data_IF_065557739486
#
_entry.id   IF_065557739486
#
_cell.length_a   1.000
_cell.length_b   1.000
_cell.length_c   1.000
_cell.angle_alpha   90.00
_cell.angle_beta   90.00
_cell.angle_gamma   90.00
#
_symmetry.space_group_name_H-M   'P 1'
#
loop_
_entity.id
_entity.type
_entity.pdbx_description
1 polymer ?
#
# COMPACT_ATOMS: atom_id res chain seq x y z
N UNK A 1 -44.99 -52.43 35.45
CA UNK A 1 -45.84 -51.35 35.04
C UNK A 1 -45.65 -50.10 35.68
N UNK A 2 -45.57 -48.86 34.88
CA UNK A 2 -45.19 -48.90 33.36
C UNK A 2 -44.28 -47.68 32.78
N UNK A 3 -43.63 -48.03 32.30
CA UNK A 3 -42.92 -46.74 30.96
C UNK A 3 -43.82 -46.12 30.59
N UNK A 4 -44.14 -44.82 30.75
CA UNK A 4 -44.82 -43.91 29.68
C UNK A 4 -43.76 -43.08 29.07
N UNK A 5 -43.95 -43.15 28.09
CA UNK A 5 -43.42 -42.43 26.28
C UNK A 5 -43.95 -41.07 26.58
N UNK A 6 -43.29 -40.30 26.51
CA UNK A 6 -43.24 -39.05 26.01
C UNK A 6 -42.92 -38.78 24.92
N UNK A 7 -43.86 -38.85 24.33
CA UNK A 7 -43.45 -38.60 22.37
C UNK A 7 -43.18 -37.07 22.42
N UNK A 8 -42.34 -36.76 21.69
CA UNK A 8 -41.99 -35.59 20.75
C UNK A 8 -43.23 -34.49 20.67
N UNK A 9 -42.57 -33.25 20.73
CA UNK A 9 -42.68 -31.88 19.56
C UNK A 9 -41.40 -31.52 19.26
N UNK A 10 -40.50 -32.34 18.57
CA UNK A 10 -39.89 -31.63 17.29
C UNK A 10 -40.49 -30.29 16.71
N UNK A 11 -41.07 -29.67 16.78
CA UNK A 11 -41.10 -28.32 16.09
C UNK A 11 -39.61 -28.15 15.07
N UNK A 12 -39.87 -28.78 14.48
CA UNK A 12 -38.90 -28.48 13.06
C UNK A 12 -38.85 -26.73 12.81
N UNK A 13 -38.01 -26.03 13.51
CA UNK A 13 -37.50 -24.69 13.20
C UNK A 13 -37.02 -24.55 11.45
N UNK A 14 -37.95 -24.10 10.88
CA UNK A 14 -37.65 -23.79 9.65
C UNK A 14 -36.29 -22.58 9.44
N UNK A 15 -35.27 -23.59 8.74
CA UNK A 15 -34.31 -22.83 8.34
C UNK A 15 -34.76 -21.76 7.74
N UNK A 16 -34.26 -20.44 8.28
CA UNK A 16 -34.19 -19.31 7.71
C UNK A 16 -33.07 -19.47 6.85
N UNK A 17 -33.07 -18.83 5.84
CA UNK A 17 -31.68 -18.94 4.32
C UNK A 17 -30.94 -18.33 5.79
N UNK A 18 -29.78 -18.98 6.00
CA UNK A 18 -28.66 -18.01 6.69
C UNK A 18 -27.95 -16.93 5.90
N UNK A 19 -28.16 -15.98 6.74
CA UNK A 19 -27.87 -14.57 5.92
C UNK A 19 -26.31 -14.69 5.51
N UNK A 20 -26.24 -14.25 4.18
CA UNK A 20 -24.95 -13.95 3.62
C UNK A 20 -24.02 -12.96 4.20
N UNK A 21 -23.18 -13.40 3.99
CA UNK A 21 -21.85 -12.81 5.12
C UNK A 21 -20.80 -11.78 3.88
N UNK A 22 -20.62 -10.75 4.76
CA UNK A 22 -19.91 -9.70 3.62
C UNK A 22 -18.97 -8.97 4.96
N UNK A 23 -17.30 -9.21 4.49
CA UNK A 23 -16.62 -8.57 5.36
C UNK A 23 -16.27 -7.61 4.84
N UNK A 24 -15.96 -6.25 5.72
CA UNK A 24 -14.79 -4.79 5.31
C UNK A 24 -13.35 -5.29 5.71
N UNK A 25 -12.51 -5.05 5.27
CA UNK A 25 -11.28 -4.91 5.01
C UNK A 25 -10.95 -3.25 5.16
N UNK A 26 -10.43 -2.80 5.89
CA UNK A 26 -9.88 -1.10 5.39
C UNK A 26 -8.50 -0.71 6.47
N UNK A 27 -8.27 0.63 5.98
CA UNK A 27 -7.36 0.99 6.61
C UNK A 27 -6.98 0.81 8.24
N UNK A 28 -6.66 0.76 9.21
CA UNK A 28 -6.25 0.83 10.13
C UNK A 28 -5.23 1.74 10.59
N UNK A 29 -5.56 3.04 10.68
CA UNK A 29 -4.70 4.29 11.06
C UNK A 29 -4.65 4.64 12.40
N UNK A 30 -3.70 5.07 12.94
CA UNK A 30 -3.55 5.30 14.22
C UNK A 30 -5.22 5.82 14.62
N UNK A 31 -5.40 5.84 15.91
CA UNK A 31 -6.85 6.63 16.55
C UNK A 31 -6.76 7.98 16.26
N UNK A 32 -7.72 8.64 15.70
CA UNK A 32 -8.06 9.81 15.45
C UNK A 32 -7.29 10.71 13.74
N UNK A 33 -6.90 9.71 13.30
CA UNK A 33 -6.38 10.08 11.90
C UNK A 33 -7.56 10.30 11.11
N UNK A 34 -7.20 11.59 9.54
CA UNK A 34 -8.75 11.84 9.02
C UNK A 34 -8.89 10.70 8.14
N UNK A 35 -7.77 9.51 7.93
CA UNK A 35 -8.04 8.39 6.70
C UNK A 35 -8.95 7.79 7.39
N UNK A 36 -8.70 7.39 8.62
CA UNK A 36 -9.79 6.23 9.45
C UNK A 36 -11.17 6.99 10.20
N UNK A 37 -11.16 8.13 10.03
CA UNK A 37 -13.06 8.56 9.91
C UNK A 37 -13.68 8.95 8.97
N UNK A 38 -12.99 9.54 7.72
CA UNK A 38 -13.08 8.92 6.16
C UNK A 38 -13.61 7.47 6.38
N UNK A 39 -12.69 6.34 6.45
CA UNK A 39 -13.39 4.91 5.74
C UNK A 39 -14.29 5.01 6.63
N UNK A 40 -14.59 5.27 8.55
CA UNK A 40 -15.75 4.75 8.57
C UNK A 40 -16.84 5.57 8.29
N UNK A 41 -16.76 6.85 8.07
CA UNK A 41 -18.54 7.61 7.35
C UNK A 41 -17.96 6.87 5.66
N UNK A 42 -17.56 6.61 5.12
CA UNK A 42 -17.91 5.37 3.92
C UNK A 42 -18.65 4.32 4.32
N UNK A 43 -18.21 3.43 5.06
CA UNK A 43 -18.69 2.31 5.66
C UNK A 43 -19.84 2.68 5.84
N UNK A 44 -20.42 3.28 7.20
CA UNK A 44 -21.18 3.33 7.91
C UNK A 44 -22.61 4.10 6.81
N UNK A 45 -22.05 4.96 5.85
CA UNK A 45 -22.93 5.70 4.84
C UNK A 45 -23.41 4.94 3.55
N UNK A 46 -22.63 4.07 3.03
CA UNK A 46 -22.47 3.50 1.75
C UNK A 46 -22.31 1.87 1.62
N UNK A 47 -21.36 1.74 2.46
CA UNK A 47 -20.90 0.26 2.53
C UNK A 47 -22.45 -0.63 3.49
N UNK A 48 -22.36 -0.35 4.63
CA UNK A 48 -23.18 -0.99 5.13
C UNK A 48 -24.68 -0.78 4.79
N UNK A 49 -25.58 0.10 4.74
CA UNK A 49 -26.88 0.47 4.31
C UNK A 49 -26.88 -0.59 2.65
N UNK A 50 -25.94 -0.56 2.17
CA UNK A 50 -26.02 -1.30 0.64
C UNK A 50 -25.76 -2.69 0.77
N UNK A 51 -25.03 -2.85 1.43
CA UNK A 51 -24.84 -4.70 1.77
C UNK A 51 -25.72 -5.06 2.66
N UNK A 52 -26.53 -4.20 3.80
CA UNK A 52 -27.95 -4.69 4.16
C UNK A 52 -29.05 -4.60 3.55
N UNK A 53 -29.27 -3.88 2.47
CA UNK A 53 -30.46 -4.01 1.49
C UNK A 53 -30.27 -4.93 0.65
N UNK A 54 -29.14 -5.47 0.06
CA UNK A 54 -28.66 -6.94 -0.65
C UNK A 54 -28.81 -8.01 0.24
N UNK A 55 -29.18 -7.53 1.61
CA UNK A 55 -29.44 -8.96 2.35
C UNK A 55 -28.35 -9.89 3.05
N UNK A 56 -26.98 -9.08 3.44
CA UNK A 56 -25.47 -9.47 3.85
C UNK A 56 -26.07 -8.81 5.43
N UNK A 57 -25.23 -9.78 6.30
CA UNK A 57 -24.99 -9.42 7.71
C UNK A 57 -23.34 -8.83 7.40
N UNK A 58 -23.05 -7.73 6.99
CA UNK A 58 -21.80 -6.90 7.72
C UNK A 58 -20.89 -7.11 8.79
N UNK A 59 -19.80 -7.26 8.42
CA UNK A 59 -18.45 -7.20 10.04
C UNK A 59 -17.63 -6.33 9.69
N UNK A 60 -16.97 -5.80 9.86
CA UNK A 60 -15.28 -4.89 10.00
C UNK A 60 -14.72 -5.26 10.59
N UNK A 61 -13.65 -5.42 10.33
CA UNK A 61 -12.18 -6.06 10.60
C UNK A 61 -11.70 -5.07 11.99
N UNK A 62 -11.66 -4.60 12.33
CA UNK A 62 -11.20 -3.68 13.47
C UNK A 62 -12.04 -3.38 14.44
N UNK A 63 -13.33 -3.56 13.77
CA UNK A 63 -14.56 -3.24 14.98
C UNK A 63 -15.21 -4.83 16.13
N UNK A 64 -14.29 -5.34 15.32
CA UNK A 64 -14.71 -7.06 16.22
C UNK A 64 -13.81 -7.00 17.75
N UNK A 65 -14.34 -6.76 17.94
CA UNK A 65 -14.48 -7.46 19.75
C UNK A 65 -14.19 -8.61 20.49
N UNK A 66 -13.61 -9.51 19.89
CA UNK A 66 -14.33 -11.01 20.55
C UNK A 66 -12.90 -11.66 21.10
N UNK A 67 -13.20 -12.76 22.28
CA UNK A 67 -12.42 -12.59 22.97
C UNK A 67 -11.33 -14.08 21.92
N UNK A 68 -9.49 -13.83 22.15
CA UNK A 68 -9.03 -14.86 20.83
C UNK A 68 -7.81 -14.00 20.48
N UNK A 69 -7.23 -14.80 19.31
CA UNK A 69 -6.33 -14.67 18.60
C UNK A 69 -7.12 -13.51 17.55
N UNK A 70 -6.76 -11.86 16.86
CA UNK A 70 -7.59 -11.28 16.51
C UNK A 70 -7.54 -11.62 15.23
N UNK A 71 -5.87 -11.99 14.66
CA UNK A 71 -5.14 -12.29 13.65
C UNK A 71 -5.96 -13.55 13.04
N UNK A 72 -6.54 -14.43 13.94
CA UNK A 72 -7.08 -15.80 13.34
C UNK A 72 -8.54 -15.82 13.00
N UNK A 73 -9.30 -14.59 13.62
CA UNK A 73 -10.69 -14.52 13.69
C UNK A 73 -10.94 -13.58 12.29
N UNK A 74 -9.79 -13.08 11.91
CA UNK A 74 -9.80 -11.52 10.87
C UNK A 74 -9.71 -12.50 9.30
N UNK A 75 -8.10 -13.54 9.64
CA UNK A 75 -8.19 -14.27 8.61
C UNK A 75 -9.33 -15.57 8.01
N UNK A 76 -9.80 -15.95 9.38
CA UNK A 76 -11.09 -16.79 9.25
C UNK A 76 -12.44 -15.55 8.34
N UNK A 77 -12.60 -14.60 8.32
CA UNK A 77 -13.42 -14.14 7.86
C UNK A 77 -13.43 -14.32 6.20
N UNK A 78 -12.05 -13.26 6.07
CA UNK A 78 -11.60 -12.98 4.52
C UNK A 78 -11.79 -14.98 3.92
N UNK A 79 -11.09 -16.35 4.20
CA UNK A 79 -11.63 -17.05 4.24
C UNK A 79 -12.90 -17.47 3.86
N UNK A 80 -13.90 -17.36 4.42
CA UNK A 80 -14.99 -17.96 4.77
C UNK A 80 -16.08 -16.98 4.34
N UNK A 81 -16.46 -15.85 4.58
CA UNK A 81 -17.32 -14.66 4.41
C UNK A 81 -17.30 -15.06 2.77
N UNK A 82 -18.75 -14.66 2.36
CA UNK A 82 -19.50 -14.61 1.05
C UNK A 82 -18.81 -13.46 -0.07
N UNK A 83 -18.45 -12.59 0.76
CA UNK A 83 -18.30 -11.16 0.02
C UNK A 83 -17.14 -10.56 0.60
N UNK A 84 -15.83 -9.82 0.51
CA UNK A 84 -15.08 -9.21 0.80
C UNK A 84 -15.32 -7.59 -0.13
N UNK A 85 -14.83 -6.61 0.90
CA UNK A 85 -14.86 -5.17 0.61
C UNK A 85 -13.41 -4.72 1.01
N UNK A 86 -12.91 -4.18 -0.31
CA UNK A 86 -11.40 -4.05 0.42
C UNK A 86 -10.96 -2.52 0.15
N UNK A 87 -10.86 -1.81 1.06
CA UNK A 87 -10.75 -0.20 0.74
C UNK A 87 -9.68 0.08 0.85
N UNK A 88 -8.69 0.07 -0.71
CA UNK A 88 -7.12 0.54 -0.86
C UNK A 88 -7.18 1.80 -0.63
N UNK A 89 -7.48 2.62 0.06
CA UNK A 89 -7.25 4.02 0.22
C UNK A 89 -5.81 4.13 1.06
N UNK A 90 -5.01 5.18 0.28
CA UNK A 90 -3.95 4.89 1.31
C UNK A 90 -2.35 4.03 1.22
N UNK A 91 -3.01 2.64 0.64
CA UNK A 91 -2.10 1.87 -0.01
C UNK A 91 -2.00 0.82 1.44
N UNK A 92 -2.40 0.17 2.50
CA UNK A 92 -2.91 -0.32 3.43
C UNK A 92 -1.53 -1.28 3.54
N UNK A 93 -0.35 -1.80 4.26
CA UNK A 93 0.03 -3.28 3.70
C UNK A 93 -0.80 -4.32 4.47
N UNK A 94 -1.29 -4.03 5.51
CA UNK A 94 -2.16 -5.41 6.10
C UNK A 94 -3.72 -5.10 5.47
N UNK A 95 -3.79 -4.38 4.75
CA UNK A 95 -5.12 -4.31 3.65
C UNK A 95 -4.83 -5.32 2.06
N UNK A 96 -3.66 -4.69 2.04
CA UNK A 96 -2.52 -5.46 0.63
C UNK A 96 -2.63 -6.87 0.33
N UNK A 97 -1.80 -7.51 2.11
CA UNK A 97 -1.91 -8.43 2.59
C UNK A 97 -3.05 -9.73 2.35
N UNK A 98 -4.12 -8.58 3.17
CA UNK A 98 -6.00 -9.31 3.03
C UNK A 98 -6.25 -9.79 1.69
N UNK A 99 -6.05 -8.68 1.06
CA UNK A 99 -6.50 -8.86 -0.20
C UNK A 99 -6.07 -9.91 -1.05
N UNK A 100 -4.52 -10.14 -1.10
CA UNK A 100 -3.98 -11.31 -1.68
C UNK A 100 -4.41 -12.62 -1.22
N UNK A 101 -4.49 -12.55 0.42
CA UNK A 101 -5.16 -14.00 0.76
C UNK A 101 -6.74 -14.34 0.22
N UNK A 102 -7.37 -13.23 0.03
CA UNK A 102 -9.20 -13.23 -0.50
C UNK A 102 -8.53 -14.00 -2.12
N UNK A 103 -7.57 -13.56 -2.79
CA UNK A 103 -7.22 -13.61 -4.08
C UNK A 103 -6.93 -15.27 -4.15
N UNK A 104 -6.32 -15.35 -3.05
CA UNK A 104 -5.92 -16.66 -3.16
C UNK A 104 -6.79 -17.88 -2.71
N UNK A 105 -8.16 -17.70 -2.44
CA UNK A 105 -9.21 -18.31 -2.14
C UNK A 105 -10.21 -18.11 -2.87
N UNK A 106 -9.82 -17.65 -3.95
CA UNK A 106 -11.16 -17.28 -4.72
C UNK A 106 -12.62 -17.12 -4.61
N UNK A 107 -12.79 -16.57 -3.74
CA UNK A 107 -14.26 -15.87 -3.29
C UNK A 107 -14.27 -14.38 -3.64
N UNK A 108 -15.69 -13.92 -4.12
CA UNK A 108 -16.05 -12.65 -4.54
C UNK A 108 -15.06 -11.34 -3.41
N UNK A 109 -14.65 -10.87 -4.14
CA UNK A 109 -13.98 -9.90 -3.75
C UNK A 109 -14.66 -8.07 -4.48
N UNK A 110 -14.92 -7.27 -3.82
CA UNK A 110 -14.81 -5.52 -3.93
C UNK A 110 -13.96 -4.99 -4.14
N UNK A 111 -12.96 -3.64 -4.50
CA UNK A 111 -12.14 -3.25 -4.21
C UNK A 111 -12.85 -2.10 -4.23
N UNK A 112 -12.41 -0.57 -3.41
CA UNK A 112 -12.72 0.63 -3.18
C UNK A 112 -11.68 1.26 -3.05
N UNK A 113 -11.74 2.42 -3.54
CA UNK A 113 -10.44 3.10 -3.56
C UNK A 113 -10.75 4.44 -3.86
N UNK A 114 -10.23 5.70 -2.46
CA UNK A 114 -10.37 7.03 -2.78
C UNK A 114 -9.66 7.40 -4.21
N UNK A 115 -10.58 8.94 -5.38
CA UNK A 115 -9.87 9.02 -5.97
C UNK A 115 -8.68 9.85 -6.06
N UNK A 116 -7.61 9.60 -6.71
CA UNK A 116 -5.90 10.15 -6.86
C UNK A 116 -5.12 9.45 -6.05
N UNK A 117 -5.75 8.02 -5.43
CA UNK A 117 -4.88 6.86 -5.00
C UNK A 117 -4.26 5.95 -6.35
N UNK A 118 -2.84 6.18 -6.68
CA UNK A 118 -2.40 5.58 -7.47
C UNK A 118 -2.12 3.85 -6.96
N UNK A 119 -2.88 3.12 -7.72
CA UNK A 119 -2.52 1.52 -7.21
C UNK A 119 -1.69 1.20 -7.47
N UNK A 120 -0.60 0.02 -7.06
CA UNK A 120 0.00 -0.77 -7.57
C UNK A 120 0.20 -1.43 -8.85
N UNK A 121 0.79 -1.57 -9.59
CA UNK A 121 0.63 -2.66 -10.75
C UNK A 121 -0.49 -4.05 -10.56
N UNK A 122 0.18 -4.71 -9.48
CA UNK A 122 -0.48 -5.90 -9.16
C UNK A 122 -2.05 -6.26 -9.39
N UNK A 123 -2.69 -4.67 -8.59
CA UNK A 123 -3.99 -4.09 -8.52
C UNK A 123 -4.31 -3.62 -9.69
N UNK A 124 -3.67 -2.74 -10.54
CA UNK A 124 -4.11 -2.10 -11.66
C UNK A 124 -5.07 -2.35 -12.77
N UNK A 125 -5.07 -3.47 -12.67
CA UNK A 125 -5.90 -4.72 -14.15
C UNK A 125 -7.02 -4.98 -12.90
N UNK A 126 -7.07 -4.36 -11.84
CA UNK A 126 -8.51 -5.40 -11.17
C UNK A 126 -9.63 -4.29 -10.73
N UNK A 127 -10.80 -4.72 -11.15
CA UNK A 127 -12.31 -3.80 -11.04
C UNK A 127 -11.79 -3.22 -9.54
N UNK A 128 -11.76 -1.23 -9.63
CA UNK A 128 -11.44 -1.19 -8.92
C UNK A 128 -12.38 0.03 -8.86
N UNK A 129 -13.72 0.45 -7.77
CA UNK A 129 -14.27 1.47 -8.01
C UNK A 129 -13.53 2.58 -6.57
N UNK A 130 -13.09 3.66 -7.61
CA UNK A 130 -12.76 4.92 -7.82
C UNK A 130 -13.90 5.78 -6.85
N UNK A 131 -13.75 6.70 -5.99
CA UNK A 131 -14.69 7.65 -5.26
C UNK A 131 -14.33 9.11 -4.72
N UNK A 132 -14.84 9.47 -4.61
CA UNK A 132 -14.82 10.85 -4.12
C UNK A 132 -15.31 11.07 -2.70
N UNK A 133 -14.29 11.71 -1.40
CA UNK A 133 -15.18 11.77 -0.30
C UNK A 133 -14.83 13.08 0.27
N UNK A 134 -16.35 13.46 -0.45
CA UNK A 134 -17.13 14.66 -0.08
C UNK A 134 -18.99 14.47 0.16
N UNK A 135 -19.80 14.95 -0.22
CA UNK A 135 -21.15 14.54 0.15
C UNK A 135 -21.72 14.00 -1.44
N UNK A 136 -21.23 14.49 -2.54
CA UNK A 136 -21.62 14.40 -3.46
C UNK A 136 -21.42 13.08 -3.63
N UNK A 137 -19.84 12.72 -3.62
CA UNK A 137 -19.50 11.45 -4.51
C UNK A 137 -20.15 10.66 -3.02
N UNK A 138 -20.12 10.66 -1.99
CA UNK A 138 -21.27 9.77 -1.29
C UNK A 138 -22.79 8.81 -1.94
N UNK A 139 -23.49 10.33 -3.16
CA UNK A 139 -24.56 9.46 -3.59
C UNK A 139 -24.19 8.51 -4.88
N UNK A 140 -23.13 9.70 -5.54
CA UNK A 140 -22.47 9.22 -6.99
C UNK A 140 -21.85 7.53 -6.73
N UNK A 141 -21.33 7.02 -5.78
CA UNK A 141 -21.09 6.15 -5.64
C UNK A 141 -21.64 4.62 -5.06
N UNK A 142 -23.12 4.99 -4.61
CA UNK A 142 -24.18 3.85 -4.32
C UNK A 142 -24.12 3.09 -5.28
N UNK A 143 -25.00 3.93 -6.45
CA UNK A 143 -25.09 2.99 -7.50
C UNK A 143 -24.06 1.86 -8.36
N UNK A 144 -23.05 2.61 -8.37
CA UNK A 144 -21.53 1.99 -8.44
C UNK A 144 -21.28 0.89 -7.95
N UNK A 145 -21.37 1.25 -6.55
CA UNK A 145 -21.56 0.07 -5.73
C UNK A 145 -22.45 -0.89 -5.24
N UNK A 146 -23.44 -0.77 -5.90
CA UNK A 146 -24.40 -1.70 -5.47
C UNK A 146 -24.14 -2.88 -6.83
N UNK A 147 -24.05 -1.89 -8.02
CA UNK A 147 -24.17 -3.16 -9.35
C UNK A 147 -22.94 -3.96 -9.22
N UNK A 148 -21.44 -3.20 -8.87
CA UNK A 148 -20.57 -4.39 -8.32
C UNK A 148 -20.83 -4.98 -7.24
N UNK A 149 -21.43 -5.25 -6.53
CA UNK A 149 -21.48 -6.10 -5.30
C UNK A 149 -22.33 -7.38 -6.16
N UNK A 150 -23.50 -6.58 -6.76
CA UNK A 150 -24.24 -7.59 -7.64
C UNK A 150 -22.95 -8.71 -8.80
N UNK A 151 -22.70 -7.71 -9.43
CA UNK A 151 -21.93 -8.42 -10.46
C UNK A 151 -20.41 -9.81 -9.53
N UNK A 152 -19.80 -8.86 -8.61
CA UNK A 152 -19.09 -10.23 -7.85
C UNK A 152 -19.91 -10.93 -7.54
N UNK A 153 -20.85 -11.39 -7.23
CA UNK A 153 -21.71 -12.13 -6.86
C UNK A 153 -22.46 -13.45 -7.98
N UNK A 154 -22.24 -12.75 -9.05
CA UNK A 154 -23.03 -13.53 -10.43
C UNK A 154 -21.31 -14.27 -10.98
N UNK A 155 -20.24 -13.74 -10.35
CA UNK A 155 -19.49 -14.12 -10.98
C UNK A 155 -18.72 -15.68 -10.82
N UNK A 156 -19.02 -16.53 -11.46
CA UNK A 156 -18.93 -18.03 -11.61
C UNK A 156 -17.49 -18.43 -11.85
N UNK A 157 -16.77 -17.27 -11.97
CA UNK A 157 -15.15 -17.86 -12.41
C UNK A 157 -14.50 -16.52 -11.61
N UNK A 158 -14.09 -16.45 -10.48
CA UNK A 158 -13.69 -15.16 -10.36
C UNK A 158 -12.21 -15.12 -10.85
N UNK A 159 -11.91 -14.11 -11.72
CA UNK A 159 -10.21 -13.52 -12.49
C UNK A 159 -9.41 -13.23 -11.12
N UNK A 160 -8.40 -13.26 -11.20
CA UNK A 160 -7.17 -12.62 -10.07
C UNK A 160 -6.06 -12.99 -10.51
N UNK A 161 -4.94 -12.07 -10.03
CA UNK A 161 -3.55 -12.88 -10.69
C UNK A 161 -3.11 -13.48 -10.23
N UNK A 162 -3.31 -14.63 -8.75
CA UNK A 162 -3.09 -15.81 -8.08
C UNK A 162 -3.51 -16.73 -9.19
N UNK A 163 -4.91 -16.53 -9.73
CA UNK A 163 -5.55 -17.71 -10.41
C UNK A 163 -4.93 -17.46 -11.67
N UNK A 164 -4.38 -16.51 -12.36
CA UNK A 164 -3.77 -16.16 -13.65
C UNK A 164 -2.41 -17.22 -13.67
N UNK A 165 -1.28 -16.72 -12.84
CA UNK A 165 -0.67 -17.23 -12.96
C UNK A 165 -0.66 -18.62 -12.45
N UNK A 166 -1.34 -19.08 -11.58
CA UNK A 166 -1.29 -20.43 -10.97
C UNK A 166 -1.95 -21.44 -12.43
N UNK A 167 -3.04 -20.80 -13.01
CA UNK A 167 -3.29 -21.48 -14.15
C UNK A 167 -2.54 -21.43 -15.10
N UNK A 168 -1.96 -20.96 -15.95
CA UNK A 168 -1.16 -20.64 -16.37
C UNK A 168 -0.01 -21.79 -15.68
N UNK A 169 0.62 -21.55 -15.45
CA UNK A 169 1.38 -23.38 -14.92
C UNK A 169 1.00 -24.25 -15.11
N UNK A 170 -0.16 -24.93 -14.54
CA UNK A 170 -1.20 -25.81 -14.95
C UNK A 170 -1.15 -26.34 -16.19
N UNK A 171 -1.40 -25.02 -17.00
CA UNK A 171 -1.92 -25.58 -18.22
C UNK A 171 -0.34 -26.06 -19.21
N UNK A 172 1.24 -24.98 -18.66
CA UNK A 172 2.33 -25.28 -18.83
C UNK A 172 2.80 -27.00 -18.85
N UNK A 173 2.70 -27.26 -17.62
CA UNK A 173 2.81 -28.45 -16.98
C UNK A 173 2.16 -29.38 -17.72
N UNK A 174 0.60 -29.46 -18.07
CA UNK A 174 0.20 -30.61 -19.12
C UNK A 174 0.33 -30.49 -20.83
N UNK A 175 0.78 -29.38 -21.17
CA UNK A 175 1.05 -29.20 -22.37
C UNK A 175 2.30 -30.03 -22.62
N UNK A 176 3.53 -29.87 -21.50
CA UNK A 176 4.85 -30.54 -21.46
C UNK A 176 4.96 -31.80 -22.31
N UNK A 177 3.63 -32.67 -21.46
CA UNK A 177 3.75 -34.40 -21.89
C UNK A 177 2.10 -34.91 -22.88
N UNK A 178 1.45 -33.55 -22.94
CA UNK A 178 0.86 -33.86 -24.07
C UNK A 178 0.61 -33.13 -25.75
N UNK A 179 1.67 -32.33 -25.54
CA UNK A 179 1.72 -31.18 -26.85
C UNK A 179 2.96 -30.56 -26.72
N UNK A 180 4.42 -31.20 -27.30
CA UNK A 180 5.74 -30.02 -26.77
C UNK A 180 5.81 -28.91 -28.05
N UNK A 181 4.94 -29.14 -28.87
CA UNK A 181 5.05 -27.86 -29.73
C UNK A 181 4.67 -26.87 -29.34
N UNK A 182 3.01 -27.60 -28.90
CA UNK A 182 2.05 -25.95 -27.95
C UNK A 182 2.74 -25.69 -26.65
N UNK A 183 3.37 -26.28 -26.14
CA UNK A 183 4.23 -25.59 -24.91
C UNK A 183 5.28 -24.72 -25.17
N UNK A 184 6.10 -25.05 -26.40
CA UNK A 184 7.36 -24.47 -26.81
C UNK A 184 6.59 -23.05 -27.01
N UNK A 185 5.31 -22.59 -28.21
CA UNK A 185 4.88 -21.80 -28.65
C UNK A 185 4.42 -21.06 -26.99
N UNK A 186 3.87 -21.58 -26.30
CA UNK A 186 2.97 -20.57 -25.35
C UNK A 186 4.75 -20.60 -24.31
N UNK A 187 5.71 -20.96 -24.08
CA UNK A 187 7.17 -20.36 -23.08
C UNK A 187 7.62 -19.30 -24.01
N UNK A 188 7.84 -19.85 -25.30
CA UNK A 188 7.91 -18.37 -26.15
C UNK A 188 7.34 -16.92 -25.80
N UNK A 189 6.26 -16.80 -25.95
CA UNK A 189 4.39 -16.01 -25.44
C UNK A 189 5.36 -15.44 -24.53
N UNK A 190 5.66 -16.10 -23.14
CA UNK A 190 5.45 -15.78 -22.44
C UNK A 190 7.00 -14.94 -21.74
N UNK A 191 8.20 -15.80 -22.65
CA UNK A 191 9.40 -14.64 -22.76
C UNK A 191 9.60 -13.66 -23.34
N UNK A 192 8.57 -13.43 -24.12
CA UNK A 192 7.88 -12.30 -25.24
C UNK A 192 7.85 -11.20 -24.16
N UNK A 193 6.34 -11.58 -23.34
CA UNK A 193 5.46 -10.98 -22.25
C UNK A 193 6.44 -10.27 -21.11
N UNK A 194 7.30 -11.15 -20.29
CA UNK A 194 8.58 -10.68 -19.75
C UNK A 194 9.43 -9.87 -20.21
N UNK A 195 9.77 -10.39 -21.59
CA UNK A 195 10.88 -8.92 -22.29
C UNK A 195 9.64 -7.55 -21.94
N UNK A 196 8.93 -7.28 -22.66
CA UNK A 196 8.30 -6.25 -23.31
C UNK A 196 7.36 -5.81 -21.66
N UNK A 197 7.37 -6.50 -20.54
CA UNK A 197 7.10 -6.20 -18.77
C UNK A 197 8.20 -5.05 -18.57
N UNK A 198 9.45 -6.13 -18.69
CA UNK A 198 10.92 -5.54 -18.55
C UNK A 198 11.13 -4.10 -18.72
N UNK A 199 10.84 -4.03 -20.19
CA UNK A 199 10.83 -2.95 -20.96
C UNK A 199 10.53 -1.73 -20.81
N UNK A 200 8.56 -2.38 -20.82
CA UNK A 200 7.81 -1.13 -20.13
C UNK A 200 8.04 -0.67 -18.43
N UNK A 201 8.60 -1.40 -17.88
CA UNK A 201 9.29 -1.18 -16.37
C UNK A 201 10.40 -0.28 -16.67
N UNK A 202 11.29 -0.53 -17.25
CA UNK A 202 12.59 0.14 -17.79
C UNK A 202 11.98 1.67 -18.21
N UNK A 203 10.76 1.52 -19.02
CA UNK A 203 10.35 2.93 -19.95
C UNK A 203 9.81 3.71 -18.88
N UNK A 204 9.07 2.83 -18.12
CA UNK A 204 8.35 3.84 -16.71
C UNK A 204 9.15 4.40 -15.54
N UNK A 205 10.16 3.52 -15.60
CA UNK A 205 11.67 4.45 -14.67
C UNK A 205 12.01 5.15 -15.33
N UNK A 206 12.29 5.47 -16.93
CA UNK A 206 12.55 6.49 -17.43
C UNK A 206 11.78 7.54 -17.39
N UNK A 207 10.52 7.15 -17.85
CA UNK A 207 9.10 8.20 -17.81
C UNK A 207 9.08 9.10 -16.41
N UNK A 208 9.58 8.03 -15.39
CA UNK A 208 9.25 8.89 -14.03
C UNK A 208 10.22 9.18 -13.39
N UNK A 209 11.58 8.93 -14.25
CA UNK A 209 12.62 9.59 -14.03
C UNK A 209 12.97 11.02 -15.07
N UNK A 210 12.05 10.79 -16.16
CA UNK A 210 11.52 12.12 -16.88
C UNK A 210 10.89 13.06 -16.87
N UNK A 211 9.73 12.85 -16.06
CA UNK A 211 8.67 13.42 -15.59
C UNK A 211 8.60 14.46 -14.40
N UNK A 212 8.96 15.56 -14.81
CA UNK A 212 9.81 16.82 -13.66
C UNK A 212 9.25 16.49 -12.22
N UNK A 213 9.46 15.57 -11.81
CA UNK A 213 9.62 15.10 -10.40
C UNK A 213 9.20 16.56 -8.90
N UNK A 214 9.47 17.71 -9.69
CA UNK A 214 9.45 19.39 -9.20
C UNK A 214 8.12 19.71 -8.82
N UNK A 215 7.03 19.39 -10.12
CA UNK A 215 5.88 20.16 -10.21
C UNK A 215 4.58 19.54 -9.21
N UNK A 216 4.32 18.20 -8.93
CA UNK A 216 3.23 17.83 -8.38
C UNK A 216 3.30 17.15 -7.02
N UNK A 217 4.32 17.64 -5.98
CA UNK A 217 4.20 17.03 -4.52
C UNK A 217 3.39 18.34 -3.85
N UNK A 218 2.54 18.39 -2.86
CA UNK A 218 3.06 19.11 -1.84
C UNK A 218 4.04 19.13 -0.96
N UNK A 219 4.38 20.29 -1.39
CA UNK A 219 6.10 20.89 -0.31
C UNK A 219 5.98 20.38 0.98
N UNK A 220 6.11 19.26 1.26
CA UNK A 220 6.27 18.58 2.64
C UNK A 220 8.44 18.44 3.52
N UNK A 221 8.84 18.14 1.88
CA UNK A 221 10.09 17.76 1.36
C UNK A 221 10.89 19.30 0.88
N UNK A 222 10.33 20.77 1.11
CA UNK A 222 11.43 21.77 0.71
C UNK A 222 12.62 21.57 1.09
N UNK A 223 13.73 20.83 0.30
CA UNK A 223 14.77 21.36 0.61
C UNK A 223 15.16 22.93 0.22
N UNK A 224 14.78 24.03 0.43
CA UNK A 224 14.90 25.21 0.35
C UNK A 224 15.47 26.03 1.40
N UNK A 225 15.75 25.54 2.40
CA UNK A 225 16.89 25.69 3.48
C UNK A 225 18.37 25.88 3.07
N UNK A 226 18.85 26.87 2.82
CA UNK A 226 20.53 26.81 2.02
C UNK A 226 21.24 27.05 3.54
N UNK A 227 21.84 26.14 3.98
CA UNK A 227 22.71 26.21 5.40
C UNK A 227 24.49 26.64 4.41
N UNK A 228 25.21 27.31 5.42
CA UNK A 228 26.51 27.44 5.01
C UNK A 228 27.51 27.42 6.26
N UNK A 229 28.44 26.80 6.07
CA UNK A 229 29.04 26.32 7.88
C UNK A 229 30.58 26.42 7.20
N UNK A 230 31.46 26.57 8.08
CA UNK A 230 32.99 26.75 8.11
C UNK A 230 33.52 25.93 9.10
N UNK A 231 34.76 25.08 8.95
CA UNK A 231 35.44 24.58 9.87
C UNK A 231 36.77 23.87 9.42
N UNK A 232 37.52 24.33 10.20
CA UNK A 232 38.66 23.18 10.19
C UNK A 232 38.81 21.90 10.44
N UNK A 233 39.37 21.39 9.62
CA UNK A 233 40.12 19.63 9.93
C UNK A 233 41.14 20.06 9.13
N UNK A 234 41.95 18.77 10.16
CA UNK A 234 43.22 18.19 9.37
C UNK A 234 42.63 16.87 8.50
N UNK A 235 41.44 16.51 8.04
CA UNK A 235 41.10 15.08 7.27
C UNK A 235 41.11 16.08 6.01
N UNK A 236 41.58 14.92 5.01
CA UNK A 236 41.24 15.04 3.62
C UNK A 236 40.08 15.83 3.06
N UNK A 237 39.73 16.36 2.12
CA UNK A 237 38.46 16.20 1.23
C UNK A 237 37.72 14.72 1.20
N UNK A 238 38.33 14.01 0.58
CA UNK A 238 37.27 12.76 0.75
C UNK A 238 36.99 12.20 1.47
N UNK A 239 37.62 12.28 2.83
CA UNK A 239 37.30 11.60 4.34
C UNK A 239 36.15 12.76 5.24
N UNK A 240 35.94 13.64 4.82
CA UNK A 240 35.10 14.70 5.15
C UNK A 240 33.62 14.00 3.93
N UNK A 241 33.85 14.19 3.19
CA UNK A 241 32.48 14.21 1.77
C UNK A 241 32.09 12.42 2.58
N UNK A 242 32.67 11.54 2.68
CA UNK A 242 32.52 10.18 3.42
C UNK A 242 31.48 10.56 4.54
N UNK A 243 31.99 11.36 5.65
CA UNK A 243 31.41 11.58 7.13
C UNK A 243 29.65 12.51 6.51
N UNK A 244 30.45 13.12 5.88
CA UNK A 244 29.09 14.00 5.22
C UNK A 244 28.20 13.25 4.38
N UNK A 245 28.20 12.12 3.81
CA UNK A 245 27.37 11.05 3.42
C UNK A 245 27.14 10.13 3.93
N UNK A 246 27.56 9.70 5.37
CA UNK A 246 26.57 8.82 6.51
C UNK A 246 25.73 9.93 7.25
N UNK A 247 26.04 10.81 7.60
CA UNK A 247 25.13 11.79 8.33
C UNK A 247 24.19 12.16 8.01
N UNK A 248 24.55 12.53 6.10
CA UNK A 248 22.72 12.74 6.10
C UNK A 248 22.17 11.23 5.33
N UNK A 249 22.61 10.85 5.40
CA UNK A 249 21.74 9.02 4.61
C UNK A 249 21.38 8.60 6.06
N UNK A 250 22.80 8.28 7.11
CA UNK A 250 22.30 6.97 8.03
C UNK A 250 21.71 7.90 9.39
N UNK A 251 22.49 9.51 9.28
CA UNK A 251 21.80 9.89 10.76
C UNK A 251 20.79 10.83 10.98
N UNK A 252 20.51 11.17 9.66
CA UNK A 252 19.19 12.17 9.26
C UNK A 252 18.05 11.09 8.17
N UNK A 253 18.32 10.34 7.67
CA UNK A 253 17.72 9.48 6.26
C UNK A 253 17.53 10.52 5.54
N UNK A 254 17.83 11.47 4.95
CA UNK A 254 17.96 11.99 3.94
C UNK A 254 18.72 11.06 2.66
N UNK A 255 18.03 11.73 1.58
CA UNK A 255 18.91 11.75 0.56
C UNK A 255 19.76 13.16 0.16
N UNK A 256 21.45 12.22 0.03
CA UNK A 256 22.47 12.96 -0.27
C UNK A 256 22.27 13.97 -1.43
N UNK A 257 22.13 13.57 -2.66
CA UNK A 257 21.75 14.17 -3.89
C UNK A 257 20.83 15.68 -3.86
N UNK A 258 19.90 15.65 -2.65
CA UNK A 258 18.95 16.15 -2.53
C UNK A 258 18.93 17.13 -1.77
N UNK A 259 19.88 17.10 -0.35
CA UNK A 259 21.22 18.05 -0.46
C UNK A 259 21.77 19.07 -0.85
N UNK A 260 21.98 18.87 -2.01
CA UNK A 260 23.15 19.36 -2.91
C UNK A 260 24.37 20.12 -2.54
N UNK A 261 24.92 18.84 -1.71
CA UNK A 261 26.70 19.07 -0.33
C UNK A 261 27.35 19.56 -1.73
N UNK A 262 27.64 20.97 -1.46
CA UNK A 262 29.14 21.94 -1.85
C UNK A 262 30.31 21.78 -0.72
N UNK A 263 30.99 21.07 -0.94
CA UNK A 263 32.53 21.41 -0.23
C UNK A 263 33.10 21.76 -0.72
N UNK A 264 33.65 23.24 -0.16
CA UNK A 264 35.16 23.70 -1.24
C UNK A 264 36.37 24.11 0.06
N UNK A 265 37.64 23.20 -0.70
CA UNK A 265 38.47 23.73 0.65
C UNK A 265 38.86 25.54 0.51
N UNK A 266 39.46 26.24 1.57
CA UNK A 266 39.52 27.20 1.35
C UNK A 266 41.02 27.65 2.19
N UNK A 267 42.41 27.17 1.30
CA UNK A 267 43.58 27.57 1.65
C UNK A 267 43.96 28.88 2.06
N UNK A 268 44.63 28.54 3.64
CA UNK A 268 45.02 29.95 4.24
C UNK A 268 46.51 29.27 5.14
N UNK A 269 47.13 29.73 4.95
CA UNK A 269 48.43 29.90 5.24
C UNK A 269 48.81 28.55 6.57
N UNK A 270 48.99 27.18 5.98
CA UNK A 270 48.66 26.59 7.01
C UNK A 270 47.71 25.53 7.80
N UNK A 271 46.36 26.00 7.42
CA UNK A 271 45.20 25.69 8.07
C UNK A 271 44.23 25.13 6.87
N UNK A 272 43.69 24.10 7.07
CA UNK A 272 42.76 23.43 6.42
C UNK A 272 41.70 23.57 6.77
N UNK A 273 41.10 24.72 5.79
CA UNK A 273 39.71 25.81 5.98
C UNK A 273 38.80 25.23 4.85
N UNK A 274 37.37 24.64 5.28
CA UNK A 274 36.61 24.36 4.87
C UNK A 274 35.03 24.96 4.29
N UNK A 275 34.72 25.11 3.46
CA UNK A 275 33.29 25.73 3.63
C UNK A 275 32.43 24.74 3.25
N UNK A 276 31.38 24.76 3.80
CA UNK A 276 30.53 23.82 3.06
C UNK A 276 29.00 24.11 3.13
N UNK A 277 28.07 23.95 2.38
CA UNK A 277 27.00 24.43 1.70
C UNK A 277 26.25 23.19 1.28
N UNK A 278 25.03 23.62 1.93
CA UNK A 278 23.59 21.98 1.38
C UNK A 278 22.67 22.79 2.16
N UNK A 279 22.12 21.57 1.26
CA UNK A 279 20.40 22.87 1.59
C UNK A 279 19.77 21.37 2.50
N UNK A 280 19.05 21.37 3.08
CA UNK A 280 18.08 20.84 4.57
C UNK A 280 16.95 21.40 4.43
N UNK A 281 15.61 19.39 4.70
CA UNK A 281 14.68 19.89 4.70
C UNK A 281 14.11 21.16 5.32
N UNK A 282 12.88 22.04 5.43
CA UNK A 282 12.00 22.32 6.60
C UNK A 282 12.03 22.05 7.92
N UNK A 283 11.70 21.09 8.45
CA UNK A 283 11.73 20.06 9.10
C UNK A 283 13.17 19.70 10.36
N UNK A 284 14.16 19.94 9.52
CA UNK A 284 15.41 20.10 10.14
C UNK A 284 16.25 21.58 10.07
N UNK A 285 16.47 21.82 11.52
CA UNK A 285 17.28 22.43 11.80
C UNK A 285 18.75 22.70 11.47
N UNK A 286 19.67 24.05 11.18
CA UNK A 286 20.87 23.70 10.89
C UNK A 286 21.31 23.81 12.12
N UNK A 287 20.67 24.36 13.42
CA UNK A 287 21.18 23.82 14.55
C UNK A 287 21.15 22.30 15.04
N UNK A 288 20.47 21.52 14.55
CA UNK A 288 19.92 20.20 15.19
C UNK A 288 21.84 19.41 14.02
N UNK A 289 21.49 20.28 12.31
CA UNK A 289 22.80 19.52 12.12
C UNK A 289 23.87 19.52 12.18
N UNK A 290 24.39 20.62 12.96
CA UNK A 290 25.74 21.42 13.55
C UNK A 290 26.21 20.51 14.96
N UNK A 291 24.86 20.07 15.33
CA UNK A 291 24.93 19.19 16.35
C UNK A 291 25.62 17.78 16.48
N UNK A 292 25.20 17.14 15.64
CA UNK A 292 25.52 15.87 15.25
C UNK A 292 26.77 15.38 14.23
N UNK A 293 26.79 16.67 13.20
CA UNK A 293 27.83 17.41 12.53
C UNK A 293 29.14 17.38 13.52
N UNK A 294 28.82 18.00 14.92
CA UNK A 294 30.29 18.22 15.70
C UNK A 294 30.47 16.81 16.29
N UNK A 295 29.48 15.86 16.64
CA UNK A 295 29.13 14.82 17.40
C UNK A 295 30.10 13.58 16.26
N UNK A 296 30.26 13.83 14.99
CA UNK A 296 30.61 13.11 14.17
C UNK A 296 32.39 13.69 14.01
N UNK A 297 32.39 14.43 14.63
CA UNK A 297 33.92 15.44 14.35
C UNK A 297 34.04 16.09 13.47
N UNK A 298 33.38 16.82 13.45
CA UNK A 298 33.49 18.13 12.17
C UNK A 298 33.17 18.78 13.61
N UNK A 299 34.10 20.13 13.68
CA UNK A 299 33.94 21.31 14.07
C UNK A 299 33.28 21.60 13.63
N UNK A 300 31.70 22.19 12.87
CA UNK A 300 31.28 23.02 12.07
C UNK A 300 30.87 24.13 12.84
N UNK A 301 31.35 25.30 12.12
CA UNK A 301 30.66 26.66 12.62
C UNK A 301 29.50 27.32 11.61
N UNK A 302 28.20 28.09 12.14
CA UNK A 302 27.17 28.62 11.09
C UNK A 302 28.49 29.97 10.78
N UNK A 303 27.85 30.31 9.47
CA UNK A 303 28.12 31.39 9.24
C UNK A 303 26.83 32.19 8.81
N UNK A 304 26.57 33.20 9.51
CA UNK A 304 25.06 33.58 9.48
C UNK A 304 24.66 34.16 8.16
#
# INVERSE_FOLDING_TARGET
MAKTSLKEKNEKKVNEPSKKRAFVITPIGNDNTEIRRSAEGFIDVVIEPILSELGFETSVAHRIIDGGSITNQLISRILDDDLVIANLTGLNPNVMYEVAVRHAVRKPIVHVCENGTKLPFDLGTERTIFFRNDMMGVIEVRDTFRRYVEAALEETKADNPIYRASSESMILDKLQDEDPDKYLIMKRLNDIESLVKTNINKSKEKAINNLDYEMLLPKVDSYNNLHSYMFESGRDIRAIEDILFRLIEFSFSLDFEKCQVKLKRETNEGKHLYRLNLRLPNYISGKRFMGEAQAMGLDIQSIF
#
